data_IF_011208755331
#
_entry.id   IF_011208755331
#
_cell.length_a   1.000
_cell.length_b   1.000
_cell.length_c   1.000
_cell.angle_alpha   90.00
_cell.angle_beta   90.00
_cell.angle_gamma   90.00
#
_symmetry.space_group_name_H-M   'P 1'
#
loop_
_entity.id
_entity.type
_entity.pdbx_description
1 polymer ?
#
# COMPACT_ATOMS: atom_id res chain seq x y z
N UNK A 1 4.46 -13.42 -17.30
CA UNK A 1 2.93 -13.38 -15.95
C UNK A 1 3.79 -12.81 -14.97
N UNK A 2 4.59 -12.43 -14.67
CA UNK A 2 5.16 -11.38 -13.34
C UNK A 2 4.79 -10.21 -13.75
N UNK A 3 5.77 -9.98 -14.92
CA UNK A 3 5.02 -8.15 -15.42
C UNK A 3 3.64 -7.48 -15.05
N UNK A 4 2.69 -8.52 -15.66
CA UNK A 4 1.53 -8.26 -15.58
C UNK A 4 1.16 -8.33 -13.67
N UNK A 5 1.51 -8.92 -13.28
CA UNK A 5 1.38 -8.95 -12.00
C UNK A 5 1.59 -7.43 -11.08
N UNK A 6 3.49 -7.00 -10.97
CA UNK A 6 3.73 -5.89 -10.72
C UNK A 6 3.32 -4.78 -11.59
N UNK A 7 2.59 -4.53 -12.89
CA UNK A 7 1.88 -3.38 -13.48
C UNK A 7 0.29 -3.00 -12.43
N UNK A 8 -0.28 -4.36 -11.60
CA UNK A 8 -1.17 -4.48 -10.96
C UNK A 8 -0.77 -3.58 -9.30
N UNK A 9 0.29 -4.16 -8.97
CA UNK A 9 0.74 -3.82 -7.82
C UNK A 9 0.87 -2.13 -7.90
N UNK A 10 1.48 -2.12 -9.00
CA UNK A 10 1.97 -0.39 -9.63
C UNK A 10 0.68 0.23 -9.11
N UNK A 11 -0.42 -0.23 -9.89
CA UNK A 11 -2.12 0.44 -10.26
C UNK A 11 -2.55 0.74 -8.87
N UNK A 12 -1.99 -0.19 -8.46
CA UNK A 12 -2.86 -0.43 -6.56
C UNK A 12 -2.62 0.67 -5.92
N UNK A 13 -0.76 0.70 -5.48
CA UNK A 13 0.13 1.72 -4.96
C UNK A 13 -0.22 2.87 -5.37
N UNK A 14 -0.68 3.39 -6.86
CA UNK A 14 -0.24 4.73 -7.42
C UNK A 14 -1.06 5.56 -6.69
N UNK A 15 -2.45 5.23 -6.28
CA UNK A 15 -2.91 6.61 -5.75
C UNK A 15 -2.75 6.79 -4.05
N UNK A 16 -2.61 5.76 -3.56
CA UNK A 16 -1.65 5.84 -2.40
C UNK A 16 -0.53 6.48 -2.53
N UNK A 17 -0.10 6.87 -2.99
CA UNK A 17 1.49 7.65 -2.19
C UNK A 17 1.51 8.44 -3.18
N UNK A 18 0.61 8.67 -4.29
CA UNK A 18 0.42 9.97 -4.86
C UNK A 18 -0.45 10.71 -3.52
N UNK A 19 -1.82 10.42 -3.35
CA UNK A 19 -2.13 10.97 -2.29
C UNK A 19 -2.10 11.34 -1.08
N UNK A 20 -0.89 10.52 -0.60
CA UNK A 20 0.00 10.83 0.31
C UNK A 20 1.07 12.11 0.71
N UNK A 21 1.92 11.87 -0.56
CA UNK A 21 2.92 12.62 -0.96
C UNK A 21 2.25 14.38 -1.35
N UNK A 22 1.16 13.93 -2.11
CA UNK A 22 0.53 15.56 -2.44
C UNK A 22 -0.08 16.30 -1.32
N UNK A 23 -0.70 15.09 -0.46
CA UNK A 23 -1.22 15.81 0.66
C UNK A 23 -0.34 16.19 1.46
N UNK A 24 0.71 15.69 1.82
CA UNK A 24 1.80 16.21 3.07
C UNK A 24 2.83 17.26 2.28
N UNK A 25 2.43 17.54 0.89
CA UNK A 25 2.88 18.89 0.42
C UNK A 25 1.92 19.86 0.62
N UNK A 26 0.45 19.72 0.50
CA UNK A 26 -0.12 20.89 1.27
C UNK A 26 -0.23 21.00 2.88
N UNK A 27 0.20 20.05 3.49
CA UNK A 27 0.46 20.05 5.00
C UNK A 27 1.60 20.99 5.35
N UNK A 28 2.87 20.90 4.38
CA UNK A 28 3.79 21.64 4.67
C UNK A 28 3.49 22.78 4.64
N UNK A 29 2.42 23.46 3.78
CA UNK A 29 1.39 24.62 2.97
C UNK A 29 0.92 24.96 4.69
N UNK A 30 0.72 24.46 5.38
CA UNK A 30 -0.73 25.09 6.29
C UNK A 30 -1.78 24.72 5.60
N UNK A 31 -1.71 23.91 4.28
CA UNK A 31 -3.16 24.28 4.02
C UNK A 31 -4.35 22.77 4.14
N UNK A 32 -4.39 22.64 5.19
CA UNK A 32 -4.77 21.58 5.78
C UNK A 32 -6.14 20.90 5.63
N UNK A 33 -7.28 21.57 4.89
CA UNK A 33 -8.20 21.18 4.36
C UNK A 33 -7.62 20.78 2.81
N UNK A 34 -6.91 20.84 2.29
CA UNK A 34 -6.74 20.46 1.13
C UNK A 34 -5.58 19.21 0.90
N UNK A 35 -5.07 18.63 2.05
CA UNK A 35 -4.38 17.82 2.67
C UNK A 35 -5.56 16.80 2.98
N UNK A 36 -6.35 17.18 3.78
CA UNK A 36 -7.00 16.00 4.21
C UNK A 36 -7.96 15.44 3.27
N UNK A 37 -8.70 16.46 2.19
CA UNK A 37 -9.13 16.30 1.35
C UNK A 37 -8.26 15.48 0.30
N UNK A 38 -7.28 15.08 -0.15
CA UNK A 38 -6.32 14.27 -0.80
C UNK A 38 -5.83 13.50 -0.17
N UNK A 39 -5.80 13.18 1.51
CA UNK A 39 -5.66 11.65 1.95
C UNK A 39 -7.32 11.12 1.74
N UNK A 40 -8.15 11.71 2.21
CA UNK A 40 -9.00 11.07 1.88
C UNK A 40 -9.56 10.70 0.66
N UNK A 41 -9.69 11.31 -0.25
CA UNK A 41 -9.17 10.98 -2.19
C UNK A 41 -8.85 9.82 -2.42
N UNK A 42 -7.37 10.16 -2.09
CA UNK A 42 -6.60 9.11 -2.27
C UNK A 42 -6.85 7.58 -1.63
N UNK A 43 -7.05 7.68 -0.33
CA UNK A 43 -6.94 6.90 0.57
C UNK A 43 -8.56 6.11 -0.06
N UNK A 44 -9.90 6.58 -0.89
CA UNK A 44 -10.80 6.13 -1.45
C UNK A 44 -10.40 5.40 -2.70
N UNK A 45 -9.80 6.28 -3.88
CA UNK A 45 -9.29 5.90 -4.82
C UNK A 45 -8.65 4.82 -4.53
N UNK A 46 -7.32 4.07 -3.78
CA UNK A 46 -6.65 3.20 -3.40
C UNK A 46 -7.51 2.47 -3.48
N UNK A 47 -8.56 2.24 -2.28
CA UNK A 47 -9.63 1.05 -1.23
C UNK A 47 -10.11 0.48 -3.16
N UNK A 48 -10.57 1.39 -4.08
CA UNK A 48 -11.40 1.41 -5.02
C UNK A 48 -10.44 0.29 -6.23
N UNK A 49 -9.23 0.84 -6.14
CA UNK A 49 -8.69 0.57 -7.39
C UNK A 49 -7.96 -1.37 -6.56
N UNK A 50 -7.58 -1.82 -5.51
CA UNK A 50 -7.84 -2.53 -4.97
C UNK A 50 -8.68 -3.69 -4.85
N UNK A 51 -9.81 -3.29 -4.70
CA UNK A 51 -11.21 -4.22 -4.96
C UNK A 51 -11.49 -4.57 -6.50
N UNK A 52 -11.36 -3.00 -7.36
CA UNK A 52 -11.47 -3.84 -8.57
C UNK A 52 -10.48 -4.83 -9.24
N UNK A 53 -9.03 -4.78 -8.56
CA UNK A 53 -7.77 -5.44 -9.06
C UNK A 53 -7.66 -6.56 -8.66
N UNK A 54 -8.30 -7.00 -7.39
CA UNK A 54 -8.48 -8.30 -6.61
C UNK A 54 -9.44 -9.23 -7.32
N UNK A 55 -10.36 -8.17 -7.70
CA UNK A 55 -11.80 -9.05 -8.31
C UNK A 55 -10.78 -9.72 -10.04
N UNK A 56 -10.37 -8.87 -10.46
CA UNK A 56 -9.56 -9.29 -11.79
C UNK A 56 -8.12 -10.92 -11.27
N UNK A 57 -7.55 -10.62 -10.69
CA UNK A 57 -6.83 -11.22 -10.14
C UNK A 57 -7.16 -12.68 -9.59
N UNK A 58 -8.02 -12.82 -8.61
CA UNK A 58 -8.62 -13.64 -8.20
C UNK A 58 -10.33 -14.01 -8.24
N UNK A 59 -10.42 -14.67 -9.45
CA UNK A 59 -11.94 -14.96 -9.73
C UNK A 59 -12.70 -15.46 -8.94
N UNK A 60 -14.18 -14.69 -8.53
CA UNK A 60 -14.66 -15.05 -7.20
C UNK A 60 -14.63 -14.51 -5.76
N UNK A 61 -13.44 -13.92 -6.06
CA UNK A 61 -13.22 -13.26 -4.22
C UNK A 61 -14.00 -11.90 -5.00
N UNK A 62 -14.67 -11.37 -3.82
CA UNK A 62 -15.76 -10.23 -3.99
C UNK A 62 -14.97 -9.82 -2.64
N UNK A 63 -14.54 -8.14 -2.78
CA UNK A 63 -13.87 -7.67 -1.77
C UNK A 63 -15.23 -7.03 -0.82
N UNK A 64 -15.14 -7.13 0.17
CA UNK A 64 -16.88 -6.41 1.41
C UNK A 64 -16.75 -5.05 1.44
N UNK A 65 -17.91 -4.32 1.22
CA UNK A 65 -17.95 -3.05 1.17
C UNK A 65 -17.44 -2.40 2.69
N UNK A 66 -17.53 -3.76 3.76
CA UNK A 66 -17.26 -3.29 4.70
C UNK A 66 -15.43 -3.03 4.88
N UNK A 67 -14.73 -4.27 4.24
CA UNK A 67 -13.39 -4.19 4.22
C UNK A 67 -12.89 -3.35 3.22
N UNK A 68 -13.62 -2.39 2.68
CA UNK A 68 -12.77 -0.97 1.37
C UNK A 68 -13.18 0.21 2.35
N UNK A 69 -14.28 0.17 2.90
CA UNK A 69 -14.37 1.05 4.01
C UNK A 69 -13.53 0.82 5.10
N UNK A 70 -13.10 0.02 5.93
CA UNK A 70 -11.82 -0.03 6.76
C UNK A 70 -10.68 0.51 5.90
N UNK A 71 -10.21 -0.07 5.11
CA UNK A 71 -8.82 0.01 3.99
C UNK A 71 -9.18 1.91 3.82
N UNK A 72 -9.98 2.54 3.29
CA UNK A 72 -10.22 4.02 3.59
C UNK A 72 -10.32 4.53 4.95
N UNK A 73 -10.60 4.02 5.67
CA UNK A 73 -10.48 5.00 7.21
C UNK A 73 -9.17 4.68 7.71
N UNK A 74 -8.13 3.27 7.51
CA UNK A 74 -7.11 2.74 7.85
C UNK A 74 -5.74 3.64 7.25
N UNK A 75 -6.06 3.55 6.01
CA UNK A 75 -5.04 4.42 4.75
C UNK A 75 -4.75 5.96 5.22
N UNK A 76 -6.79 6.48 5.79
CA UNK A 76 -6.37 8.14 5.59
C UNK A 76 -5.64 7.96 7.66
N UNK A 77 -6.15 7.26 8.29
CA UNK A 77 -5.57 7.56 9.31
C UNK A 77 -4.05 7.37 9.26
N UNK A 78 -3.25 6.78 8.41
CA UNK A 78 -2.10 6.74 8.38
C UNK A 78 -1.71 7.14 7.75
N UNK A 79 -2.27 8.24 6.72
CA UNK A 79 -1.47 8.93 6.28
C UNK A 79 -1.35 10.58 7.32
N UNK A 80 -2.51 10.46 7.51
CA UNK A 80 -2.75 11.79 8.78
C UNK A 80 -1.73 12.09 9.92
N UNK A 81 -1.69 10.47 10.33
CA UNK A 81 -0.13 10.08 11.35
C UNK A 81 1.28 10.27 10.93
N UNK A 82 1.40 10.05 9.63
CA UNK A 82 2.65 9.94 8.71
C UNK A 82 2.82 11.41 8.72
N UNK A 83 2.04 11.98 7.87
CA UNK A 83 2.32 13.38 7.90
C UNK A 83 2.63 14.33 9.15
N UNK A 84 1.63 14.09 10.42
CA UNK A 84 1.99 14.34 11.94
C UNK A 84 3.56 14.39 12.47
N UNK A 85 3.89 12.78 11.79
CA UNK A 85 5.15 12.38 12.37
C UNK A 85 6.42 13.30 11.16
N UNK A 86 6.29 13.04 10.02
CA UNK A 86 7.28 13.75 9.34
C UNK A 86 7.38 14.90 9.51
N UNK A 87 6.21 15.58 9.82
CA UNK A 87 6.45 16.66 10.27
C UNK A 87 6.95 17.34 11.58
N UNK A 88 7.27 16.67 12.83
CA UNK A 88 7.67 16.26 14.35
C UNK A 88 8.93 16.76 14.07
N UNK A 89 9.60 17.82 15.10
CA UNK A 89 10.96 18.01 15.39
C UNK A 89 11.52 16.77 15.72
N UNK A 90 11.03 16.11 16.85
CA UNK A 90 11.57 14.40 16.90
C UNK A 90 11.99 13.48 15.88
N UNK A 91 11.55 13.58 15.10
CA UNK A 91 11.36 12.84 13.99
C UNK A 91 12.88 12.66 13.24
N UNK A 92 12.99 11.46 13.60
CA UNK A 92 14.50 10.99 12.75
C UNK A 92 14.74 10.10 12.00
N UNK A 93 15.54 9.47 11.52
CA UNK A 93 15.77 8.22 10.48
C UNK A 93 15.86 7.19 11.10
N UNK A 94 16.43 6.76 12.44
CA UNK A 94 15.98 5.87 13.13
C UNK A 94 14.93 5.32 13.70
N UNK A 95 13.83 6.65 14.18
CA UNK A 95 12.32 6.69 14.10
C UNK A 95 11.46 5.96 13.27
N UNK A 96 12.24 6.56 11.86
CA UNK A 96 11.50 6.02 10.55
C UNK A 96 11.50 5.02 10.68
N UNK A 97 12.74 3.57 10.48
CA UNK A 97 12.90 2.47 10.79
C UNK A 97 11.32 1.86 11.90
N UNK A 98 11.25 2.48 13.08
CA UNK A 98 10.28 2.30 13.99
C UNK A 98 8.54 1.74 14.08
N UNK A 99 8.69 3.64 12.92
CA UNK A 99 7.52 4.09 12.47
C UNK A 99 7.15 3.26 11.60
N UNK A 100 7.87 2.65 10.25
CA UNK A 100 7.14 2.11 9.52
C UNK A 100 6.76 0.18 9.60
N UNK A 101 7.43 0.05 11.09
CA UNK A 101 6.95 -1.41 11.75
C UNK A 101 5.51 -1.22 12.03
N UNK A 102 5.49 0.17 12.93
CA UNK A 102 4.59 0.72 13.53
C UNK A 102 2.85 0.45 12.80
N UNK A 103 3.35 1.40 11.75
CA UNK A 103 2.19 1.39 10.36
C UNK A 103 1.94 0.02 9.66
N UNK A 104 2.63 -1.31 9.85
CA UNK A 104 2.49 -2.32 9.57
C UNK A 104 1.23 -3.35 10.13
N UNK A 105 2.10 -2.77 11.18
CA UNK A 105 1.28 -3.35 12.77
C UNK A 105 -0.46 -3.28 12.74
N UNK A 106 -0.18 -1.34 12.69
CA UNK A 106 -1.59 -0.94 12.91
C UNK A 106 -2.38 -1.58 11.22
N UNK A 107 -1.83 -1.40 10.15
CA UNK A 107 -2.62 -2.00 8.81
C UNK A 107 -3.24 -3.49 9.15
N UNK A 108 -2.27 -4.23 9.54
CA UNK A 108 -2.59 -5.53 10.00
C UNK A 108 -3.62 -5.62 10.76
N UNK A 109 -3.90 -5.06 12.06
CA UNK A 109 -4.51 -5.29 12.76
C UNK A 109 -6.32 -4.18 12.35
N UNK A 110 -6.01 -2.86 11.65
CA UNK A 110 -6.96 -2.54 10.67
C UNK A 110 -7.78 -3.95 9.72
N UNK A 111 -6.80 -4.00 8.92
CA UNK A 111 -7.55 -5.08 7.96
C UNK A 111 -7.66 -6.43 8.74
N UNK A 112 -7.48 -7.08 10.10
CA UNK A 112 -7.64 -8.15 10.78
C UNK A 112 -9.27 -7.89 11.05
N UNK A 113 -9.52 -6.38 11.47
CA UNK A 113 -10.94 -5.73 12.07
C UNK A 113 -11.84 -5.62 10.97
N UNK A 114 -11.80 -5.20 9.90
CA UNK A 114 -12.03 -5.33 8.82
C UNK A 114 -12.84 -6.26 8.01
N UNK A 115 -11.65 -7.05 7.39
CA UNK A 115 -12.09 -8.15 6.99
C UNK A 115 -12.41 -9.55 7.58
N UNK A 116 -11.83 -9.41 8.73
CA UNK A 116 -12.17 -10.87 9.93
C UNK A 116 -10.93 -12.33 9.39
N UNK A 117 -10.73 -11.92 8.77
CA UNK A 117 -9.38 -12.44 8.28
C UNK A 117 -8.27 -12.37 8.66
N UNK A 118 -7.15 -13.26 9.25
CA UNK A 118 -6.04 -12.54 9.95
C UNK A 118 -4.56 -12.23 9.07
N UNK A 119 -4.11 -11.91 9.18
CA UNK A 119 -3.08 -11.01 8.76
C UNK A 119 -1.74 -11.48 9.15
N UNK A 120 -1.26 -12.32 7.88
CA UNK A 120 0.03 -13.43 7.93
C UNK A 120 1.51 -12.18 8.25
N UNK A 121 1.99 -13.28 9.74
CA UNK A 121 3.01 -12.41 10.14
C UNK A 121 3.92 -12.05 8.87
N UNK A 122 4.61 -12.73 7.70
CA UNK A 122 5.63 -12.90 6.73
C UNK A 122 4.87 -11.42 5.66
N UNK A 123 3.59 -11.60 5.72
CA UNK A 123 3.14 -10.13 5.26
C UNK A 123 3.24 -8.71 5.94
N UNK A 124 3.21 -8.84 6.71
CA UNK A 124 3.61 -7.86 8.14
C UNK A 124 5.03 -7.00 7.88
N UNK A 125 5.94 -8.51 8.16
CA UNK A 125 7.29 -8.28 7.68
C UNK A 125 7.75 -7.29 6.65
N UNK A 126 7.30 -8.03 5.32
CA UNK A 126 7.30 -7.17 4.15
C UNK A 126 7.01 -5.70 4.02
N UNK A 127 5.96 -5.57 4.60
CA UNK A 127 4.65 -4.29 4.50
C UNK A 127 5.48 -3.64 5.44
N UNK A 128 6.22 -3.76 6.64
CA UNK A 128 7.06 -3.02 7.81
C UNK A 128 8.51 -2.92 7.01
N UNK A 129 9.00 -3.50 7.03
CA UNK A 129 10.36 -3.28 6.38
C UNK A 129 10.13 -2.02 5.06
N UNK A 130 9.31 -2.21 4.10
CA UNK A 130 9.08 -1.47 2.84
C UNK A 130 8.36 0.12 3.81
N UNK A 131 7.71 -0.05 4.40
CA UNK A 131 6.98 0.94 4.93
C UNK A 131 8.21 2.03 5.57
N UNK A 132 9.06 1.57 6.41
CA UNK A 132 10.02 1.65 6.89
C UNK A 132 11.22 2.57 6.01
N UNK A 133 11.37 1.80 5.09
CA UNK A 133 12.24 2.43 3.82
C UNK A 133 11.50 3.41 2.93
N UNK A 134 10.31 3.25 2.85
CA UNK A 134 8.91 4.60 2.08
C UNK A 134 9.70 6.02 2.51
N UNK A 135 9.73 5.40 4.42
CA UNK A 135 9.32 6.77 4.90
C UNK A 135 11.03 7.61 5.12
N UNK A 136 12.04 6.73 5.22
CA UNK A 136 13.86 7.18 5.32
C UNK A 136 13.70 7.80 3.42
N UNK A 137 13.11 7.23 2.34
CA UNK A 137 12.86 8.04 0.82
C UNK A 137 12.41 8.94 1.07
N UNK A 138 11.05 9.16 1.66
CA UNK A 138 10.60 10.64 1.67
C UNK A 138 11.59 11.88 2.36
N UNK A 139 12.22 11.21 3.75
CA UNK A 139 12.98 12.16 4.04
C UNK A 139 14.41 12.46 3.70
N UNK A 140 14.68 11.58 3.09
CA UNK A 140 16.40 11.77 2.52
C UNK A 140 15.83 12.49 1.11
N UNK A 141 14.91 12.79 0.62
CA UNK A 141 14.18 13.27 -0.84
C UNK A 141 13.46 14.23 -0.81
N UNK A 142 13.34 14.86 0.34
CA UNK A 142 12.78 15.87 0.71
C UNK A 142 13.34 17.72 0.12
N UNK A 143 14.43 17.76 -0.27
CA UNK A 143 14.33 18.77 -0.99
C UNK A 143 14.34 18.48 -2.50
N UNK A 144 14.12 17.34 -2.96
CA UNK A 144 14.32 17.33 -4.48
C UNK A 144 12.60 16.92 -5.39
N UNK A 145 12.35 17.00 -6.33
CA UNK A 145 11.16 17.75 -6.75
C UNK A 145 9.68 16.56 -6.50
N UNK A 146 8.85 16.68 -6.13
CA UNK A 146 7.68 15.91 -6.07
C UNK A 146 7.41 14.78 -6.47
N UNK A 147 7.16 14.66 -7.70
CA UNK A 147 7.47 13.83 -8.89
C UNK A 147 8.74 13.04 -8.75
N UNK A 148 9.98 13.06 -8.66
CA UNK A 148 10.88 12.52 -7.88
C UNK A 148 10.68 11.57 -6.54
N UNK A 149 10.56 11.90 -5.91
CA UNK A 149 9.74 11.41 -4.33
C UNK A 149 8.78 10.40 -4.92
N UNK A 150 7.99 10.96 -5.95
CA UNK A 150 6.81 9.59 -5.76
C UNK A 150 7.01 8.50 -6.38
N UNK A 151 8.31 9.26 -7.83
CA UNK A 151 8.37 7.92 -8.49
C UNK A 151 10.03 6.94 -7.48
N UNK A 152 10.55 7.10 -7.01
CA UNK A 152 11.30 6.71 -5.77
C UNK A 152 10.62 5.91 -4.74
N UNK A 153 9.42 6.30 -4.29
CA UNK A 153 8.63 5.30 -2.96
C UNK A 153 7.53 4.40 -4.48
N UNK A 154 7.06 5.03 -4.85
CA UNK A 154 5.99 3.91 -5.77
C UNK A 154 6.76 2.84 -6.27
N UNK A 155 7.94 3.28 -6.73
CA UNK A 155 8.64 2.11 -7.62
C UNK A 155 9.17 0.84 -6.63
N UNK A 156 9.47 1.60 -5.73
CA UNK A 156 10.14 0.82 -3.98
C UNK A 156 9.12 -0.29 -3.45
N UNK A 157 8.04 0.82 -3.33
CA UNK A 157 6.91 -0.01 -2.70
C UNK A 157 6.63 -1.28 -3.56
N UNK A 158 6.44 -1.11 -4.77
CA UNK A 158 5.89 -1.35 -5.80
C UNK A 158 6.68 -3.12 -6.27
N UNK A 159 8.12 -2.59 -5.67
CA UNK A 159 9.29 -3.77 -6.23
C UNK A 159 8.88 -5.00 -4.73
N UNK A 160 8.89 -4.25 -3.74
CA UNK A 160 9.21 -4.79 -2.76
C UNK A 160 7.55 -6.23 -2.73
N UNK A 161 6.61 -5.23 -2.76
CA UNK A 161 5.52 -5.99 -2.51
C UNK A 161 5.13 -7.09 -3.89
N UNK A 162 5.66 -6.49 -4.82
CA UNK A 162 5.81 -7.75 -6.38
C UNK A 162 6.76 -8.65 -6.09
N UNK A 163 8.09 -8.58 -5.18
CA UNK A 163 9.05 -9.46 -5.41
C UNK A 163 8.34 -10.28 -4.17
N UNK A 164 7.49 -10.31 -2.99
CA UNK A 164 7.04 -10.95 -1.70
C UNK A 164 6.12 -11.44 -2.25
N UNK A 165 5.12 -11.09 -3.25
CA UNK A 165 4.21 -11.91 -4.06
C UNK A 165 4.76 -13.40 -4.81
N UNK A 166 5.70 -12.34 -5.47
CA UNK A 166 6.09 -13.80 -5.97
C UNK A 166 7.46 -15.03 -5.53
N UNK A 167 7.59 -14.63 -4.58
CA UNK A 167 8.13 -15.79 -3.58
C UNK A 167 7.01 -16.42 -2.96
N UNK A 168 5.78 -16.06 -2.40
CA UNK A 168 4.50 -16.60 -1.91
C UNK A 168 4.34 -17.18 -2.71
N UNK A 169 4.09 -17.61 -4.42
CA UNK A 169 3.65 -18.14 -5.03
C UNK A 169 4.17 -19.21 -5.64
N UNK A 170 5.74 -19.13 -5.68
CA UNK A 170 7.05 -20.19 -6.03
C UNK A 170 6.73 -20.92 -4.72
N UNK A 171 7.08 -20.53 -3.67
CA UNK A 171 7.03 -21.06 -2.23
C UNK A 171 5.97 -22.25 -2.32
N UNK A 172 4.64 -22.05 -2.92
CA UNK A 172 3.68 -23.07 -2.63
C UNK A 172 3.12 -22.47 -1.21
N UNK A 173 2.84 -21.18 -0.79
CA UNK A 173 2.06 -20.68 0.67
C UNK A 173 0.96 -20.52 -0.22
N UNK A 174 0.21 -20.64 -0.93
CA UNK A 174 -1.03 -20.31 -1.32
C UNK A 174 -1.45 -22.10 -1.98
N UNK A 175 -2.99 -22.31 -1.11
CA UNK A 175 -3.75 -23.44 -1.30
C UNK A 175 -3.83 -23.53 -3.29
N UNK A 176 -2.98 -24.38 -3.61
CA UNK A 176 -3.21 -25.09 -5.15
C UNK A 176 -4.76 -24.51 -5.71
N UNK A 177 -5.65 -24.33 -4.97
CA UNK A 177 -7.20 -23.90 -5.86
C UNK A 177 -6.52 -22.77 -6.17
N UNK A 178 -5.67 -21.61 -6.18
CA UNK A 178 -5.59 -20.19 -6.92
C UNK A 178 -4.78 -20.66 -8.16
N UNK A 179 -3.71 -21.73 -8.45
CA UNK A 179 -3.52 -22.12 -9.41
C UNK A 179 -3.80 -22.48 -11.08
N UNK A 180 -5.40 -22.88 -10.02
CA UNK A 180 -6.26 -23.78 -11.69
C UNK A 180 -7.30 -22.70 -12.06
N UNK A 181 -7.71 -21.32 -11.28
CA UNK A 181 -7.92 -20.22 -11.88
C UNK A 181 -7.34 -19.50 -12.93
N UNK A 182 -6.05 -19.57 -12.38
CA UNK A 182 -5.29 -19.27 -13.77
C UNK A 182 -5.15 -19.57 -14.59
N UNK A 183 -5.04 -21.25 -14.66
CA UNK A 183 -4.84 -21.89 -15.89
C UNK A 183 -6.03 -21.85 -16.71
N UNK A 184 -7.25 -22.09 -16.00
CA UNK A 184 -8.30 -22.14 -17.15
C UNK A 184 -8.91 -20.65 -18.03
N UNK A 185 -8.20 -19.54 -17.63
CA UNK A 185 -7.80 -17.96 -18.61
C UNK A 185 -7.17 -18.17 -19.03
N UNK A 186 -5.96 -18.65 -19.09
CA UNK A 186 -4.81 -19.13 -20.07
C UNK A 186 -5.44 -20.34 -21.30
N UNK A 187 -6.09 -20.72 -20.97
CA UNK A 187 -6.45 -22.25 -22.06
C UNK A 187 -7.39 -21.77 -22.83
N UNK A 188 -8.45 -20.67 -23.02
CA UNK A 188 -9.55 -20.51 -24.17
C UNK A 188 -8.92 -19.47 -25.06
N UNK A 189 -7.25 -19.45 -25.87
CA UNK A 189 -6.99 -18.86 -26.80
C UNK A 189 -6.12 -20.08 -27.29
N UNK A 190 -6.75 -21.25 -27.64
CA UNK A 190 -5.87 -22.29 -29.01
C UNK A 190 -6.98 -21.96 -30.22
#
# INVERSE_FOLDING_TARGET
>A
MAVKRMLWELAQNVPLIAGFLVSFHFWKQGQWPAALGCMLLGSALAALVIAITELLIFPGHKETVRAMAGNVVAFSGLMVAGSLYLSAGWSSWWIDLVAGLAVSVALALAQEAAARERFGFTRSLWLGASCSVSLLLIRFLKDAPLLAQFLAVVVWFTLVMGVYKEIRIRTGWIPATARDGELAVGGERG
#
